data_IF_838112177017
#
_entry.id   IF_838112177017
#
_cell.length_a   1.000
_cell.length_b   1.000
_cell.length_c   1.000
_cell.angle_alpha   90.00
_cell.angle_beta   90.00
_cell.angle_gamma   90.00
#
_symmetry.space_group_name_H-M   'P 1'
#
loop_
_entity.id
_entity.type
_entity.pdbx_description
1 polymer ?
#
# COMPACT_ATOMS: atom_id res chain seq x y z
N UNK A 1 -2.19 13.83 -0.97
CA UNK A 1 -3.72 13.56 -1.38
C UNK A 1 -4.54 14.34 -0.01
N UNK A 2 -5.96 15.20 -0.45
CA UNK A 2 -6.61 15.27 0.40
C UNK A 2 -7.66 14.59 0.67
N UNK A 3 -8.06 14.90 2.10
CA UNK A 3 -9.28 13.57 2.65
C UNK A 3 -10.90 14.34 1.97
N UNK A 4 -11.46 13.97 1.20
CA UNK A 4 -12.73 13.13 0.72
C UNK A 4 -13.54 12.92 2.29
N UNK A 5 -14.75 13.39 2.64
CA UNK A 5 -15.82 13.01 3.83
C UNK A 5 -16.81 12.94 3.01
N UNK A 6 -17.16 11.43 3.46
CA UNK A 6 -18.48 10.66 2.77
C UNK A 6 -20.04 11.83 3.23
N UNK A 7 -20.93 12.02 2.39
CA UNK A 7 -22.57 11.86 3.31
C UNK A 7 -22.79 11.15 3.69
N UNK A 8 -23.60 11.85 4.96
CA UNK A 8 -24.12 10.91 6.03
C UNK A 8 -25.40 9.92 5.49
N UNK A 9 -25.29 9.03 4.60
CA UNK A 9 -26.60 7.79 4.18
C UNK A 9 -26.55 6.83 4.94
N UNK A 10 -25.66 6.83 5.78
CA UNK A 10 -25.94 5.66 7.12
C UNK A 10 -25.05 5.59 8.25
N UNK A 11 -25.55 5.43 9.45
CA UNK A 11 -25.14 5.15 10.27
C UNK A 11 -23.10 5.20 9.96
N UNK A 12 -22.72 3.76 9.87
CA UNK A 12 -22.21 4.13 9.36
C UNK A 12 -20.98 4.54 8.50
N UNK A 13 -21.27 5.51 7.84
CA UNK A 13 -20.98 6.63 6.73
C UNK A 13 -20.58 7.67 7.87
N UNK A 14 -21.43 8.22 8.66
CA UNK A 14 -21.77 9.41 8.97
C UNK A 14 -20.03 10.06 9.64
N UNK A 15 -19.35 9.18 10.48
CA UNK A 15 -17.90 10.45 10.44
C UNK A 15 -17.04 9.69 9.18
N UNK A 16 -17.37 8.94 8.33
CA UNK A 16 -16.08 7.90 7.35
C UNK A 16 -15.62 9.58 6.39
N UNK A 17 -14.63 8.99 6.12
CA UNK A 17 -13.82 10.12 5.19
C UNK A 17 -12.83 8.78 4.46
N UNK A 18 -12.21 9.56 3.10
CA UNK A 18 -11.45 8.76 2.67
C UNK A 18 -10.23 9.60 2.06
N UNK A 19 -8.73 8.97 1.20
CA UNK A 19 -8.26 9.35 0.22
C UNK A 19 -8.85 10.12 -0.48
N UNK A 20 -8.80 11.37 -1.33
CA UNK A 20 -9.17 11.43 -2.53
C UNK A 20 -8.53 10.74 -4.14
N UNK A 21 -7.30 10.35 -3.48
CA UNK A 21 -6.51 9.93 -4.52
C UNK A 21 -5.86 10.76 -5.78
N UNK A 22 -6.17 12.25 -6.16
CA UNK A 22 -5.92 13.19 -7.16
C UNK A 22 -4.41 12.60 -7.38
N UNK A 23 -3.09 12.49 -6.80
CA UNK A 23 -2.19 12.19 -7.37
C UNK A 23 -1.47 10.85 -7.96
N UNK A 24 -3.00 10.32 -7.75
CA UNK A 24 -2.78 8.56 -8.56
C UNK A 24 -2.75 8.88 -10.47
N UNK A 25 -1.73 8.10 -10.42
CA UNK A 25 -1.15 8.49 -12.43
C UNK A 25 -2.01 7.05 -13.54
N UNK A 26 -1.56 6.37 -12.24
CA UNK A 26 -1.88 4.65 -12.64
C UNK A 26 -2.48 3.92 -11.47
N UNK A 27 -3.26 3.07 -11.93
CA UNK A 27 -4.03 2.27 -11.40
C UNK A 27 -3.68 0.72 -11.32
N UNK A 28 -2.85 0.27 -11.95
CA UNK A 28 -2.77 -0.93 -12.26
C UNK A 28 -0.98 -0.76 -12.34
N UNK A 29 -0.43 -1.50 -11.35
CA UNK A 29 1.07 -1.73 -10.77
C UNK A 29 1.87 -2.23 -11.74
N UNK A 30 3.35 -1.77 -11.84
CA UNK A 30 4.40 -2.95 -12.95
C UNK A 30 4.62 -4.05 -12.51
N UNK A 31 4.47 -5.02 -13.75
CA UNK A 31 3.97 -6.79 -13.20
C UNK A 31 5.20 -7.13 -12.80
N UNK A 32 6.14 -6.36 -13.69
CA UNK A 32 7.74 -6.85 -13.18
C UNK A 32 8.19 -6.75 -11.52
N UNK A 33 8.17 -5.63 -11.10
CA UNK A 33 8.00 -5.47 -9.60
C UNK A 33 7.15 -5.66 -8.96
N UNK A 34 6.55 -6.64 -9.10
CA UNK A 34 5.51 -7.67 -7.94
C UNK A 34 6.13 -8.55 -7.69
N UNK A 35 6.06 -8.65 -6.35
CA UNK A 35 6.24 -10.39 -5.92
C UNK A 35 4.90 -10.34 -4.26
N UNK A 36 4.55 -11.78 -4.39
CA UNK A 36 3.46 -12.08 -3.66
C UNK A 36 4.23 -11.81 -2.06
N UNK A 37 3.35 -11.50 -1.15
CA UNK A 37 3.36 -11.34 -0.13
C UNK A 37 2.29 -12.38 0.35
N UNK A 38 2.89 -12.89 1.53
CA UNK A 38 2.88 -13.86 2.34
C UNK A 38 2.34 -13.27 4.27
N UNK A 39 0.96 -13.77 4.42
CA UNK A 39 0.44 -13.35 5.39
C UNK A 39 0.77 -14.45 6.34
N UNK A 40 1.50 -13.56 7.87
CA UNK A 40 1.92 -13.99 8.70
C UNK A 40 0.69 -14.48 9.59
N UNK A 41 -0.38 -13.67 9.52
CA UNK A 41 -1.63 -13.59 10.71
C UNK A 41 -1.10 -13.11 12.34
N UNK A 42 -0.24 -12.71 12.64
CA UNK A 42 0.46 -12.69 13.42
C UNK A 42 1.49 -14.01 13.95
N UNK A 43 1.84 -15.15 13.80
CA UNK A 43 2.11 -15.88 14.09
C UNK A 43 3.90 -16.19 13.50
N UNK A 44 4.58 -16.81 14.48
CA UNK A 44 5.98 -17.16 14.11
C UNK A 44 6.40 -18.03 13.51
N UNK A 45 7.75 -18.65 13.34
CA UNK A 45 7.77 -19.81 12.40
C UNK A 45 7.59 -21.67 13.36
N UNK A 46 7.05 -20.80 14.53
CA UNK A 46 6.34 -22.28 14.96
C UNK A 46 4.49 -22.12 15.12
N UNK A 47 4.10 -21.38 14.74
CA UNK A 47 2.84 -21.12 14.70
C UNK A 47 2.09 -20.75 15.00
N UNK A 48 2.67 -19.88 16.71
CA UNK A 48 2.58 -19.45 17.64
C UNK A 48 2.07 -18.17 17.81
N UNK A 49 0.72 -17.37 18.01
CA UNK A 49 0.83 -15.49 17.74
C UNK A 49 1.44 -15.44 18.78
N UNK A 50 2.64 -14.54 18.11
CA UNK A 50 3.78 -13.44 18.70
C UNK A 50 3.01 -12.19 18.87
N UNK A 51 2.00 -11.64 17.60
CA UNK A 51 1.31 -10.89 17.43
C UNK A 51 0.03 -10.87 17.85
N UNK A 52 -0.72 -10.06 18.53
CA UNK A 52 -2.58 -9.97 18.29
C UNK A 52 -2.71 -8.81 17.88
N UNK A 53 -4.14 -9.19 17.43
CA UNK A 53 -4.96 -8.43 16.52
C UNK A 53 -4.72 -8.54 15.11
N UNK A 54 -3.88 -9.61 14.38
CA UNK A 54 -3.63 -9.60 12.98
C UNK A 54 -4.02 -11.12 12.55
N UNK A 55 -5.06 -10.01 11.56
CA UNK A 55 -5.56 -11.23 10.65
C UNK A 55 -6.39 -11.27 10.21
N UNK A 56 -6.83 -11.55 8.76
CA UNK A 56 -8.46 -11.17 7.75
C UNK A 56 -8.26 -10.03 6.97
N UNK A 57 -7.13 -9.59 6.70
CA UNK A 57 -7.16 -8.16 5.97
C UNK A 57 -7.36 -8.98 4.26
N UNK A 58 -7.43 -7.79 3.74
CA UNK A 58 -7.64 -8.03 2.29
C UNK A 58 -6.07 -8.31 1.08
N UNK A 59 -6.06 -9.49 0.64
CA UNK A 59 -4.53 -9.63 -0.34
C UNK A 59 -4.01 -8.28 -0.83
N UNK A 60 -2.90 -8.62 -0.76
CA UNK A 60 -1.86 -7.90 -1.12
C UNK A 60 -0.64 -8.48 -1.91
N UNK A 61 -0.24 -7.28 -2.49
CA UNK A 61 1.36 -8.06 -3.93
C UNK A 61 2.31 -6.54 -3.01
N UNK A 62 3.34 -7.07 -2.98
CA UNK A 62 4.47 -6.51 -2.52
C UNK A 62 5.25 -5.98 -3.66
N UNK A 63 5.43 -4.27 -3.78
CA UNK A 63 5.86 -3.67 -4.58
C UNK A 63 7.19 -3.59 -4.27
N UNK A 64 8.17 -3.98 -5.38
CA UNK A 64 10.04 -4.08 -5.07
C UNK A 64 10.22 -2.04 -5.36
N UNK A 65 10.54 -2.23 -4.17
CA UNK A 65 11.25 -0.48 -3.78
C UNK A 65 12.66 -0.54 -3.68
N UNK A 66 12.89 0.23 -4.57
CA UNK A 66 14.81 0.79 -4.34
C UNK A 66 14.69 1.72 -3.45
N UNK A 67 15.24 0.95 -2.31
CA UNK A 67 15.56 1.93 -1.14
C UNK A 67 17.08 2.00 -1.03
N UNK A 68 17.81 1.45 -1.94
CA UNK A 68 19.32 1.60 -1.39
C UNK A 68 19.98 2.31 -2.72
N UNK A 69 19.53 2.28 -3.84
CA UNK A 69 19.97 3.77 -4.91
C UNK A 69 21.51 3.55 -5.11
N UNK A 70 21.88 3.09 -5.09
CA UNK A 70 23.81 3.54 -5.20
C UNK A 70 24.30 2.68 -6.75
N UNK A 71 23.53 2.06 -7.20
CA UNK A 71 23.97 1.47 -8.18
C UNK A 71 23.81 2.36 -9.69
N UNK A 72 23.29 3.84 -9.87
CA UNK A 72 22.57 4.55 -10.93
C UNK A 72 23.06 6.18 -10.76
N UNK A 73 24.59 5.81 -10.21
CA UNK A 73 24.99 7.29 -9.95
C UNK A 73 25.35 8.41 -11.46
N UNK A 74 24.59 9.74 -11.33
CA UNK A 74 24.96 9.87 -13.09
C UNK A 74 23.55 9.48 -13.86
N UNK A 75 22.72 8.67 -13.34
CA UNK A 75 22.04 8.15 -14.56
C UNK A 75 20.72 8.68 -14.33
N UNK A 76 20.19 9.87 -15.55
CA UNK A 76 19.09 10.58 -15.02
C UNK A 76 17.53 9.47 -15.20
N UNK A 77 16.64 10.00 -14.46
CA UNK A 77 15.31 9.18 -14.80
C UNK A 77 14.09 10.20 -15.06
N UNK A 78 13.29 10.00 -15.20
CA UNK A 78 11.88 10.28 -15.64
C UNK A 78 11.04 9.51 -14.05
N UNK A 79 10.20 10.54 -13.76
CA UNK A 79 9.32 9.82 -12.61
C UNK A 79 7.88 9.79 -14.17
N UNK A 80 7.49 8.07 -14.42
CA UNK A 80 6.96 7.96 -15.28
C UNK A 80 5.45 7.98 -14.93
N UNK A 81 5.50 7.51 -13.41
CA UNK A 81 4.02 7.60 -12.87
C UNK A 81 4.02 7.38 -11.26
N UNK A 82 2.96 8.13 -10.40
CA UNK A 82 2.75 7.63 -8.94
C UNK A 82 1.36 6.72 -9.13
N UNK A 83 1.65 6.33 -8.22
CA UNK A 83 0.44 4.66 -7.55
C UNK A 83 0.45 4.73 -6.01
N UNK A 84 -0.66 4.15 -5.85
CA UNK A 84 -0.99 4.06 -4.40
C UNK A 84 -0.44 2.35 -4.17
N UNK A 85 0.35 2.32 -2.67
CA UNK A 85 0.88 0.99 -2.66
C UNK A 85 -0.14 0.78 -1.14
N UNK A 86 -0.10 -1.11 -0.59
CA UNK A 86 -1.57 -0.91 0.16
C UNK A 86 -0.34 -1.12 0.90
N UNK A 87 0.99 -1.41 1.13
CA UNK A 87 2.18 -1.96 1.60
C UNK A 87 2.82 -0.82 2.91
N UNK A 88 2.26 0.26 2.02
CA UNK A 88 2.85 1.31 3.07
C UNK A 88 1.92 2.70 3.04
N UNK A 89 2.38 3.80 4.15
CA UNK A 89 1.37 4.91 4.14
C UNK A 89 2.14 6.49 3.10
N UNK A 90 2.92 6.24 2.40
CA UNK A 90 3.12 6.99 1.95
C UNK A 90 2.46 7.34 0.65
N UNK A 91 1.90 8.82 0.31
CA UNK A 91 0.79 9.25 -0.85
C UNK A 91 1.16 10.98 -0.39
#
# INVERSE_FOLDING_TARGET
>A
MAIRKYKPTTPGRRGASVADFAEITRSTPEKSLLRPLSKTGGRNNQGRITTRHIGGGHKRQYRVIDFRRNDKDGIDARVAHIEYDPNRTAR
#
